data_IF_209941375682
#
_entry.id   IF_209941375682
#
_cell.length_a   1.000
_cell.length_b   1.000
_cell.length_c   1.000
_cell.angle_alpha   90.00
_cell.angle_beta   90.00
_cell.angle_gamma   90.00
#
_symmetry.space_group_name_H-M   'P 1'
#
loop_
_entity.id
_entity.type
_entity.pdbx_description
1 polymer ?
#
# COMPACT_ATOMS: atom_id res chain seq x y z
N UNK A 1 -34.28 17.66 68.24
CA UNK A 1 -35.20 17.82 66.96
C UNK A 1 -34.04 18.30 65.51
N UNK A 2 -33.05 19.59 66.34
CA UNK A 2 -32.06 20.19 65.07
C UNK A 2 -31.29 19.57 64.27
N UNK A 3 -31.03 18.63 65.10
CA UNK A 3 -29.99 18.04 64.39
C UNK A 3 -30.35 16.73 63.41
N UNK A 4 -31.80 15.84 63.72
CA UNK A 4 -32.21 14.93 62.94
C UNK A 4 -32.41 15.51 61.54
N UNK A 5 -33.03 16.77 61.47
CA UNK A 5 -33.43 17.67 59.97
C UNK A 5 -32.07 18.27 59.54
N UNK A 6 -30.69 18.69 59.99
CA UNK A 6 -29.36 18.46 59.10
C UNK A 6 -29.10 17.22 58.49
N UNK A 7 -29.48 16.25 58.95
CA UNK A 7 -28.51 14.84 58.36
C UNK A 7 -29.83 14.66 57.27
N UNK A 8 -30.99 14.54 57.33
CA UNK A 8 -31.93 14.34 56.22
C UNK A 8 -31.87 15.18 55.34
N UNK A 9 -31.85 16.59 55.30
CA UNK A 9 -31.71 17.37 54.34
C UNK A 9 -29.77 17.13 53.85
N UNK A 10 -29.12 16.96 54.26
CA UNK A 10 -27.98 16.38 53.57
C UNK A 10 -28.27 15.19 53.00
N UNK A 11 -28.81 14.21 53.26
CA UNK A 11 -29.35 12.80 52.27
C UNK A 11 -29.36 13.00 50.93
N UNK A 12 -30.96 14.29 51.32
CA UNK A 12 -31.82 14.66 50.22
C UNK A 12 -30.85 14.81 49.28
N UNK A 13 -29.62 16.02 49.50
CA UNK A 13 -29.23 16.82 48.59
C UNK A 13 -27.96 15.93 47.80
N UNK A 14 -27.39 15.14 48.70
CA UNK A 14 -26.64 13.58 48.07
C UNK A 14 -27.12 12.75 47.16
N UNK A 15 -28.56 12.75 47.36
CA UNK A 15 -29.49 11.61 46.60
C UNK A 15 -29.88 12.24 45.62
N UNK A 16 -30.12 13.64 45.06
CA UNK A 16 -30.24 14.66 43.71
C UNK A 16 -29.24 14.74 43.62
N UNK A 17 -28.22 14.59 43.72
CA UNK A 17 -26.55 14.89 43.29
C UNK A 17 -25.96 13.83 42.37
N UNK A 18 -26.38 12.53 42.82
CA UNK A 18 -26.26 11.19 42.17
C UNK A 18 -26.89 11.19 41.07
N UNK A 19 -28.15 11.38 40.59
CA UNK A 19 -28.37 11.18 38.98
C UNK A 19 -28.02 12.02 38.21
N UNK A 20 -26.90 13.26 38.77
CA UNK A 20 -26.14 14.07 37.48
C UNK A 20 -24.80 13.54 37.70
N UNK A 21 -24.37 12.68 38.45
CA UNK A 21 -23.06 12.26 38.29
C UNK A 21 -22.99 11.50 36.95
N UNK A 22 -24.02 10.31 37.40
CA UNK A 22 -23.92 9.26 36.89
C UNK A 22 -24.73 9.53 35.42
N UNK A 23 -25.02 10.52 34.83
CA UNK A 23 -24.95 11.29 33.61
C UNK A 23 -23.58 11.81 32.90
N UNK A 24 -22.30 12.12 33.40
CA UNK A 24 -21.64 11.05 32.56
C UNK A 24 -21.88 10.64 31.11
N UNK A 25 -22.02 11.29 29.60
CA UNK A 25 -22.01 10.48 28.55
C UNK A 25 -20.42 10.09 29.11
N UNK A 26 -20.22 8.25 28.63
CA UNK A 26 -19.26 7.72 28.56
C UNK A 26 -18.59 8.35 26.99
N UNK A 27 -17.56 9.23 27.39
CA UNK A 27 -17.38 9.58 25.95
C UNK A 27 -16.99 8.39 25.13
N UNK A 28 -17.87 8.51 24.20
CA UNK A 28 -17.74 7.48 23.36
C UNK A 28 -16.15 6.95 22.76
N UNK A 29 -15.79 6.09 23.35
CA UNK A 29 -14.15 5.44 23.28
C UNK A 29 -14.49 5.59 21.13
N UNK A 30 -13.14 6.18 20.70
CA UNK A 30 -13.66 6.54 19.45
C UNK A 30 -12.80 4.69 19.04
N UNK A 31 -13.56 4.35 18.46
CA UNK A 31 -13.57 3.63 17.91
C UNK A 31 -12.11 3.68 16.72
N UNK A 32 -11.39 2.87 17.46
CA UNK A 32 -9.58 2.90 16.74
C UNK A 32 -10.10 2.40 15.46
N UNK A 33 -9.63 3.30 14.16
CA UNK A 33 -9.76 2.60 13.10
C UNK A 33 -8.76 1.46 12.99
N UNK A 34 -9.33 0.49 12.62
CA UNK A 34 -8.26 -0.57 12.18
C UNK A 34 -8.11 -0.31 10.67
N UNK A 35 -6.60 -0.13 10.78
CA UNK A 35 -5.85 -0.34 9.22
C UNK A 35 -5.16 -1.74 8.94
N UNK A 36 -6.07 -2.06 7.86
CA UNK A 36 -5.03 -3.37 7.35
C UNK A 36 -4.10 -3.06 6.36
N UNK A 37 -3.04 -3.78 6.16
CA UNK A 37 -2.02 -3.65 4.84
C UNK A 37 -1.96 -4.74 4.47
N UNK A 38 -2.04 -4.77 3.34
CA UNK A 38 -1.58 -6.34 2.70
C UNK A 38 -0.05 -5.54 2.05
N UNK A 39 0.69 -6.21 1.83
CA UNK A 39 2.35 -6.13 1.49
C UNK A 39 2.53 -7.16 0.75
N UNK A 40 3.26 -7.06 -0.23
CA UNK A 40 4.10 -7.73 -1.59
C UNK A 40 5.50 -7.05 -1.84
N UNK A 41 6.40 -8.45 -2.02
CA UNK A 41 7.40 -7.38 -2.63
C UNK A 41 8.26 -8.69 -3.10
N UNK A 42 9.44 -8.72 -3.89
CA UNK A 42 9.62 -9.74 -4.72
C UNK A 42 9.17 -10.81 -5.81
N UNK A 43 8.45 -9.90 -6.26
CA UNK A 43 7.46 -10.98 -7.29
C UNK A 43 7.69 -11.37 -8.56
N UNK A 44 8.93 -10.58 -9.27
CA UNK A 44 9.98 -11.37 -9.96
C UNK A 44 8.98 -11.79 -11.08
N UNK A 45 8.01 -11.10 -11.67
CA UNK A 45 7.45 -11.54 -13.11
C UNK A 45 6.73 -12.66 -12.92
N UNK A 46 6.24 -13.18 -11.72
CA UNK A 46 5.40 -14.41 -11.41
C UNK A 46 4.01 -14.59 -11.49
N UNK A 47 3.70 -13.62 -12.71
CA UNK A 47 2.63 -13.68 -12.72
C UNK A 47 1.07 -15.03 -12.69
N UNK A 48 1.88 -15.91 -12.68
CA UNK A 48 1.51 -17.09 -13.57
C UNK A 48 1.41 -17.70 -12.23
N UNK A 49 0.53 -18.87 -11.74
CA UNK A 49 0.69 -19.90 -10.55
C UNK A 49 1.82 -21.15 -10.82
N UNK A 50 2.23 -21.82 -10.52
CA UNK A 50 3.21 -22.86 -10.23
C UNK A 50 3.07 -23.81 -9.27
N UNK A 51 3.46 -25.25 -9.60
CA UNK A 51 3.42 -26.76 -9.13
C UNK A 51 4.63 -26.53 -7.97
N UNK A 52 3.98 -27.01 -6.96
CA UNK A 52 5.16 -27.02 -6.49
C UNK A 52 4.70 -27.92 -4.77
N UNK A 53 5.49 -28.65 -4.27
CA UNK A 53 5.04 -29.67 -3.13
C UNK A 53 5.46 -28.76 -2.17
N UNK A 54 4.43 -28.84 -1.24
CA UNK A 54 3.51 -28.33 0.09
C UNK A 54 3.27 -29.01 0.62
N UNK A 55 3.96 -29.35 2.17
CA UNK A 55 3.69 -30.47 3.12
C UNK A 55 3.21 -31.81 2.40
N UNK A 56 4.38 -32.32 1.27
CA UNK A 56 4.34 -33.51 1.17
C UNK A 56 3.21 -33.65 -0.14
N UNK A 57 2.74 -32.88 -0.44
CA UNK A 57 1.65 -32.31 -1.87
C UNK A 57 1.62 -32.25 -2.72
N UNK A 58 1.68 -32.27 -3.76
CA UNK A 58 1.73 -31.46 -4.90
C UNK A 58 0.58 -30.67 -4.76
N UNK A 59 0.87 -29.09 -4.79
CA UNK A 59 0.06 -27.90 -5.03
C UNK A 59 -0.06 -27.10 -5.90
N UNK A 60 -0.58 -26.17 -6.35
CA UNK A 60 -0.37 -24.79 -6.95
C UNK A 60 -0.87 -24.08 -6.68
N UNK A 61 0.36 -22.75 -6.23
CA UNK A 61 0.64 -21.86 -5.74
C UNK A 61 1.19 -20.93 -6.22
N UNK A 62 0.87 -19.51 -5.64
CA UNK A 62 1.59 -18.16 -6.23
C UNK A 62 0.88 -18.06 -7.61
N UNK A 63 0.99 -16.87 -7.95
CA UNK A 63 -0.19 -16.42 -8.96
C UNK A 63 -0.78 -14.88 -8.76
N UNK A 64 -0.98 -13.66 -10.09
CA UNK A 64 -1.51 -12.76 -9.61
C UNK A 64 -2.89 -13.05 -10.10
N UNK A 65 -3.58 -13.82 -10.01
CA UNK A 65 -5.01 -14.58 -10.05
C UNK A 65 -5.99 -14.99 -8.48
N UNK A 66 -4.73 -15.39 -7.69
CA UNK A 66 -4.63 -15.88 -6.66
C UNK A 66 -4.92 -15.22 -5.44
N UNK A 67 -3.89 -13.81 -5.69
CA UNK A 67 -3.55 -12.84 -4.94
C UNK A 67 -4.67 -11.71 -5.48
N UNK A 68 -5.36 -11.44 -6.55
CA UNK A 68 -6.13 -10.53 -6.46
C UNK A 68 -7.68 -11.22 -5.93
N UNK A 69 -8.09 -12.58 -5.81
CA UNK A 69 -8.67 -13.01 -4.93
C UNK A 69 -8.99 -12.76 -3.13
N UNK A 70 -7.54 -12.95 -2.94
CA UNK A 70 -6.97 -12.94 -1.62
C UNK A 70 -7.20 -11.37 -0.96
N UNK A 71 -6.74 -10.24 -2.63
CA UNK A 71 -7.32 -8.61 -1.94
C UNK A 71 -8.52 -8.68 -1.92
N UNK A 72 -9.11 -8.70 -3.00
CA UNK A 72 -10.82 -9.04 -2.62
C UNK A 72 -11.57 -9.25 -1.72
N UNK A 73 -11.15 -10.34 -1.11
CA UNK A 73 -12.05 -10.83 -0.09
C UNK A 73 -11.46 -9.91 0.80
N UNK A 74 -10.21 -9.24 1.43
CA UNK A 74 -9.99 -8.22 2.30
C UNK A 74 -10.61 -6.88 2.18
N UNK A 75 -10.65 -6.55 0.79
CA UNK A 75 -11.21 -5.12 0.77
C UNK A 75 -12.76 -5.29 0.61
N UNK A 76 -13.04 -6.51 0.70
CA UNK A 76 -15.21 -6.86 1.32
C UNK A 76 -15.27 -6.68 2.55
N UNK A 77 -13.79 -7.60 3.37
CA UNK A 77 -14.18 -7.44 5.39
C UNK A 77 -13.57 -5.81 5.20
N UNK A 78 -12.52 -5.14 4.89
CA UNK A 78 -12.14 -3.46 5.23
C UNK A 78 -11.81 -2.98 3.88
N UNK A 79 -13.18 -2.13 3.66
CA UNK A 79 -12.36 -1.50 2.22
C UNK A 79 -11.50 -0.43 2.10
N UNK A 80 -11.01 0.08 3.24
CA UNK A 80 -9.47 1.08 4.10
C UNK A 80 -9.03 -0.42 4.07
N UNK A 81 -8.04 -1.26 3.33
CA UNK A 81 -7.47 -1.76 3.19
C UNK A 81 -6.14 -1.42 2.21
N UNK A 82 -5.09 -1.29 2.65
CA UNK A 82 -4.07 -0.43 2.20
C UNK A 82 -3.23 -1.69 1.06
N UNK A 83 -2.90 -1.71 0.10
CA UNK A 83 -2.16 -3.10 -1.13
C UNK A 83 -0.65 -2.62 -1.26
N UNK A 84 0.36 -2.55 -0.76
CA UNK A 84 1.30 -2.16 -1.04
C UNK A 84 2.62 -2.99 -1.66
N UNK A 85 3.48 -2.53 -2.44
CA UNK A 85 4.43 -3.16 -2.72
C UNK A 85 5.64 -2.59 -2.73
N UNK A 86 6.88 -3.47 -2.22
CA UNK A 86 8.18 -3.43 -2.13
C UNK A 86 9.40 -3.43 -3.02
N UNK A 87 8.90 -3.12 -4.18
CA UNK A 87 9.78 -3.53 -5.44
C UNK A 87 10.17 -4.85 -5.79
N UNK A 88 11.10 -4.69 -6.75
CA UNK A 88 11.57 -5.95 -7.34
C UNK A 88 10.67 -6.91 -7.90
N UNK A 89 9.60 -6.15 -8.41
CA UNK A 89 8.55 -6.88 -9.11
C UNK A 89 8.93 -7.31 -10.52
N UNK A 90 9.87 -7.07 -11.41
CA UNK A 90 10.47 -7.65 -12.51
C UNK A 90 11.33 -8.49 -12.73
N UNK A 91 11.52 -8.64 -13.54
CA UNK A 91 13.07 -9.83 -13.53
C UNK A 91 12.91 -10.94 -13.18
N UNK A 92 11.97 -11.96 -13.27
CA UNK A 92 12.14 -13.34 -13.77
C UNK A 92 11.29 -14.69 -14.05
N UNK A 93 10.93 -14.33 -15.31
CA UNK A 93 10.00 -15.29 -16.09
C UNK A 93 9.97 -14.30 -17.57
N UNK A 94 9.78 -14.73 -18.53
CA UNK A 94 9.21 -14.44 -20.06
C UNK A 94 9.20 -13.01 -20.03
N UNK A 95 7.89 -12.80 -19.11
CA UNK A 95 7.20 -11.60 -18.80
C UNK A 95 8.10 -10.16 -19.12
N UNK A 96 9.18 -10.44 -18.78
CA UNK A 96 10.11 -9.45 -18.60
C UNK A 96 10.65 -9.09 -19.85
N UNK A 97 10.32 -9.84 -20.79
CA UNK A 97 10.80 -9.51 -22.53
C UNK A 97 9.66 -8.15 -22.70
N UNK A 98 8.70 -8.28 -22.43
CA UNK A 98 7.85 -6.59 -22.37
C UNK A 98 7.96 -5.80 -21.53
N UNK A 99 9.03 -5.93 -20.65
CA UNK A 99 9.34 -4.79 -19.65
C UNK A 99 8.89 -2.97 -19.88
N UNK A 100 9.71 -3.13 -20.98
CA UNK A 100 10.21 -1.89 -21.58
C UNK A 100 9.11 -1.60 -22.17
N UNK A 101 8.39 -2.13 -22.84
CA UNK A 101 7.27 -1.87 -23.74
C UNK A 101 6.06 -1.61 -23.23
N UNK A 102 5.38 -2.52 -22.48
CA UNK A 102 4.46 -2.43 -22.04
C UNK A 102 4.42 -2.17 -20.58
N UNK A 103 5.16 -2.30 -19.85
CA UNK A 103 5.11 -2.09 -18.58
C UNK A 103 4.29 -3.40 -17.86
N UNK A 104 4.13 -4.54 -18.26
CA UNK A 104 2.91 -5.51 -18.13
C UNK A 104 2.99 -5.82 -16.05
N UNK A 105 4.14 -6.03 -15.90
CA UNK A 105 4.38 -6.24 -14.23
C UNK A 105 3.79 -4.75 -13.38
N UNK A 106 4.00 -3.79 -13.67
CA UNK A 106 3.57 -2.57 -13.15
C UNK A 106 2.11 -2.41 -13.35
N UNK A 107 1.04 -2.61 -14.58
CA UNK A 107 0.07 -2.79 -15.04
C UNK A 107 -0.64 -3.72 -14.10
N UNK A 108 0.06 -5.07 -14.07
CA UNK A 108 -0.76 -6.07 -13.31
C UNK A 108 -0.54 -5.49 -11.94
N UNK A 109 0.34 -4.76 -11.07
CA UNK A 109 0.20 -4.31 -9.52
C UNK A 109 -1.24 -3.40 -9.87
N UNK A 110 -1.12 -2.34 -10.60
CA UNK A 110 -2.34 -1.67 -10.41
C UNK A 110 -3.61 -2.49 -10.99
N UNK A 111 -4.08 -3.76 -11.67
CA UNK A 111 -4.95 -4.44 -12.03
C UNK A 111 -5.16 -4.82 -10.69
N UNK A 112 -4.28 -5.65 -9.81
CA UNK A 112 -4.66 -6.44 -8.49
C UNK A 112 -4.95 -4.98 -7.80
N UNK A 113 -4.77 -3.69 -7.57
CA UNK A 113 -5.65 -2.74 -7.04
C UNK A 113 -4.44 -2.26 -5.99
N UNK A 114 -3.27 -2.62 -6.30
CA UNK A 114 -1.71 -2.03 -5.64
C UNK A 114 -2.06 -0.38 -5.12
N UNK A 115 -2.22 0.47 -4.24
CA UNK A 115 -2.06 1.34 -4.28
C UNK A 115 -1.07 1.91 -4.38
N UNK A 116 0.47 1.97 -3.76
CA UNK A 116 1.61 2.51 -3.66
C UNK A 116 2.84 1.17 -4.30
N UNK A 117 3.50 1.36 -4.88
CA UNK A 117 4.83 0.35 -4.94
C UNK A 117 6.26 1.77 -4.86
N UNK A 118 7.34 0.84 -5.14
CA UNK A 118 8.74 1.69 -5.32
C UNK A 118 9.41 0.75 -6.09
N UNK A 119 10.78 1.23 -6.40
CA UNK A 119 11.41 0.35 -7.49
C UNK A 119 12.50 -0.26 -6.35
N UNK A 120 12.30 -1.77 -7.31
CA UNK A 120 13.81 -2.04 -6.12
C UNK A 120 14.97 -2.46 -7.02
N UNK A 121 15.78 -2.99 -7.06
CA UNK A 121 17.11 -3.01 -7.88
C UNK A 121 16.72 -3.77 -9.57
N UNK A 122 15.53 -4.83 -9.41
CA UNK A 122 15.94 -4.77 -11.24
C UNK A 122 15.04 -4.62 -11.85
N UNK A 123 14.44 -3.28 -11.44
CA UNK A 123 13.58 -2.56 -12.35
C UNK A 123 14.57 -1.37 -13.06
N UNK A 124 15.88 -1.56 -12.69
CA UNK A 124 17.03 -0.85 -12.65
C UNK A 124 17.88 -1.59 -14.53
N UNK A 125 17.76 -2.98 -14.34
CA UNK A 125 18.43 -4.40 -15.03
C UNK A 125 18.50 -3.75 -16.17
N UNK A 126 17.33 -2.87 -17.08
CA UNK A 126 17.50 -2.40 -18.25
C UNK A 126 18.35 -0.99 -18.37
N UNK A 127 18.98 -0.54 -17.27
CA UNK A 127 19.21 0.96 -17.14
C UNK A 127 18.18 1.88 -17.18
N UNK A 128 18.77 2.94 -17.69
CA UNK A 128 17.84 4.58 -17.07
C UNK A 128 17.11 3.91 -18.55
N UNK A 129 17.50 3.74 -19.14
CA UNK A 129 16.40 3.81 -20.77
C UNK A 129 15.36 2.77 -20.77
N UNK A 130 15.44 1.57 -20.24
CA UNK A 130 14.77 0.57 -19.56
C UNK A 130 13.10 1.11 -18.87
N UNK A 131 13.81 1.46 -17.78
CA UNK A 131 13.17 1.99 -16.62
C UNK A 131 12.06 3.22 -17.07
N UNK A 132 12.69 4.29 -17.93
CA UNK A 132 12.12 5.38 -18.63
C UNK A 132 10.79 5.09 -19.30
N UNK A 133 11.56 3.96 -20.32
CA UNK A 133 10.78 3.15 -21.27
C UNK A 133 9.06 2.73 -20.89
N UNK A 134 9.43 1.86 -19.41
CA UNK A 134 8.44 1.49 -18.65
C UNK A 134 7.69 1.88 -18.28
N UNK A 135 8.55 3.01 -17.45
CA UNK A 135 7.66 4.57 -16.89
C UNK A 135 5.93 4.93 -17.83
N UNK A 136 6.69 5.31 -19.16
CA UNK A 136 6.15 5.70 -20.17
C UNK A 136 5.02 5.03 -20.55
N UNK A 137 5.45 3.75 -20.63
CA UNK A 137 4.39 2.39 -21.33
C UNK A 137 3.54 2.49 -20.32
N UNK A 138 3.78 2.67 -19.40
CA UNK A 138 2.42 2.37 -17.82
C UNK A 138 1.35 3.22 -18.13
N UNK A 139 2.13 4.80 -18.24
CA UNK A 139 1.38 6.00 -18.11
C UNK A 139 0.35 5.78 -19.59
N UNK A 140 1.05 5.95 -20.10
CA UNK A 140 0.70 5.74 -21.39
C UNK A 140 -0.46 4.71 -21.92
N UNK A 141 -0.59 3.63 -21.37
CA UNK A 141 -1.42 2.55 -21.22
C UNK A 141 -2.67 3.05 -20.96
N UNK A 142 -3.24 4.36 -20.07
CA UNK A 142 -4.37 4.35 -19.91
C UNK A 142 -5.08 3.93 -18.44
N UNK A 143 -4.37 3.02 -18.38
CA UNK A 143 -4.98 1.93 -17.12
C UNK A 143 -4.48 2.39 -15.95
N UNK A 144 -4.87 1.72 -15.03
CA UNK A 144 -4.93 2.42 -13.35
C UNK A 144 -3.35 1.65 -13.13
N UNK A 145 -2.40 2.36 -12.54
CA UNK A 145 -1.40 2.20 -11.99
C UNK A 145 -1.31 2.46 -10.89
N UNK A 146 -0.10 1.98 -9.60
CA UNK A 146 0.24 2.02 -8.42
C UNK A 146 0.72 3.58 -8.53
N UNK A 147 0.82 4.45 -7.43
CA UNK A 147 1.56 5.21 -7.11
C UNK A 147 3.51 4.72 -7.09
N UNK A 148 3.82 5.45 -7.24
CA UNK A 148 5.50 5.13 -7.11
C UNK A 148 5.77 6.21 -6.52
N UNK A 149 6.78 5.57 -5.33
CA UNK A 149 7.56 5.91 -4.45
C UNK A 149 8.54 6.21 -3.99
N UNK A 150 9.63 6.87 -4.72
CA UNK A 150 11.56 6.71 -4.33
C UNK A 150 12.00 8.18 -3.84
N UNK A 151 11.98 8.03 -2.81
CA UNK A 151 12.51 9.19 -1.24
C UNK A 151 14.04 9.46 -1.65
N UNK A 152 14.84 8.41 -2.11
CA UNK A 152 16.16 8.50 -1.86
C UNK A 152 17.29 8.63 -2.81
N UNK A 153 16.44 9.17 -3.97
CA UNK A 153 17.27 10.25 -4.79
C UNK A 153 16.88 11.59 -4.55
N UNK A 154 18.84 12.21 -4.56
CA UNK A 154 18.74 13.38 -4.49
C UNK A 154 18.83 14.19 -5.72
N UNK A 155 17.98 14.76 -6.05
CA UNK A 155 18.08 15.11 -7.56
C UNK A 155 18.77 16.70 -7.43
N UNK A 156 18.91 17.42 -6.33
CA UNK A 156 19.31 18.44 -6.11
C UNK A 156 20.72 18.31 -6.38
N UNK A 157 21.17 17.24 -5.51
CA UNK A 157 22.63 17.13 -5.32
C UNK A 157 23.29 16.72 -6.83
N UNK A 158 22.75 16.07 -7.06
CA UNK A 158 22.95 15.30 -8.65
C UNK A 158 22.92 15.99 -9.73
N UNK A 159 21.99 17.25 -9.55
CA UNK A 159 22.38 18.16 -11.05
C UNK A 159 23.16 19.14 -10.34
N UNK A 160 23.92 19.89 -9.10
CA UNK A 160 24.91 20.33 -9.45
C UNK A 160 26.30 20.23 -9.72
N UNK A 161 26.12 18.48 -10.16
CA UNK A 161 27.15 17.82 -9.98
C UNK A 161 27.23 17.55 -11.80
N UNK A 162 25.75 18.13 -12.34
CA UNK A 162 25.69 17.62 -13.95
C UNK A 162 25.19 16.09 -14.07
N UNK A 163 23.30 16.08 -14.44
CA UNK A 163 23.11 15.00 -14.90
C UNK A 163 23.57 14.32 -15.85
N UNK A 164 23.70 13.10 -16.43
CA UNK A 164 24.67 12.24 -16.96
C UNK A 164 22.92 12.17 -18.63
N UNK A 165 22.99 11.55 -19.68
CA UNK A 165 21.91 11.78 -20.56
C UNK A 165 20.81 10.39 -19.54
N UNK A 166 21.46 9.42 -19.24
CA UNK A 166 21.03 8.00 -18.42
C UNK A 166 19.39 9.10 -17.25
N UNK A 167 20.31 9.69 -16.18
CA UNK A 167 19.60 10.70 -15.34
C UNK A 167 18.69 11.33 -15.60
N UNK A 168 18.75 12.33 -17.21
CA UNK A 168 17.71 13.00 -17.34
C UNK A 168 16.95 12.40 -17.77
N UNK A 169 17.04 11.70 -18.82
CA UNK A 169 15.76 10.89 -18.54
C UNK A 169 14.97 9.96 -17.89
N UNK A 170 15.44 9.12 -16.88
CA UNK A 170 14.81 8.86 -15.28
C UNK A 170 13.91 9.92 -14.72
N UNK A 171 14.57 11.15 -14.41
CA UNK A 171 14.07 12.26 -14.09
C UNK A 171 12.86 13.18 -14.78
N UNK A 172 12.82 13.05 -16.09
CA UNK A 172 11.52 13.12 -16.77
C UNK A 172 10.40 12.25 -16.75
N UNK A 173 11.25 10.89 -16.94
CA UNK A 173 10.12 9.63 -16.71
C UNK A 173 9.26 9.89 -15.07
N UNK A 174 10.32 9.57 -14.28
CA UNK A 174 9.62 10.16 -13.02
C UNK A 174 9.01 11.65 -12.49
N UNK A 175 8.76 12.47 -13.07
CA UNK A 175 8.00 13.72 -13.37
C UNK A 175 7.09 13.39 -14.23
N UNK A 176 6.65 12.97 -15.07
CA UNK A 176 5.92 12.30 -16.11
C UNK A 176 5.32 11.32 -15.49
N UNK A 177 5.34 10.37 -14.36
CA UNK A 177 4.58 8.82 -14.06
C UNK A 177 4.25 10.03 -12.68
N UNK A 178 4.51 10.93 -12.18
CA UNK A 178 4.40 11.44 -10.96
C UNK A 178 5.27 10.76 -9.69
N UNK A 179 6.03 10.46 -9.70
CA UNK A 179 6.87 10.01 -8.84
C UNK A 179 7.35 10.98 -8.07
#
# INVERSE_FOLDING_TARGET
MKRGKKILALFLIITMLLPFVMNIPAEAAEKSKQLDVLFTHDTHSHLNSFSTIVDGEQKEVGGFAKLKTLIDEKKKENPDTLILDGGDFSMGTLIQTVYDTEAAELRMLGYLGCDVSTLGNHEYDYRSKGLADMLTAAKNSGETVPSLVVCNVDWDSMEKNGLSEGQKQIQSAFENYGV
#
